data_IF_011620133127
#
_entry.id   IF_011620133127
#
_cell.length_a   1.000
_cell.length_b   1.000
_cell.length_c   1.000
_cell.angle_alpha   90.00
_cell.angle_beta   90.00
_cell.angle_gamma   90.00
#
_symmetry.space_group_name_H-M   'P 1'
#
loop_
_entity.id
_entity.type
_entity.pdbx_description
1 polymer ?
#
# COMPACT_ATOMS: atom_id res chain seq x y z
N UNK A 1 16.43 -37.78 -15.71
CA UNK A 1 16.69 -38.29 -14.49
C UNK A 1 15.51 -39.49 -14.09
N UNK A 2 16.53 -40.35 -13.44
CA UNK A 2 16.09 -41.77 -13.39
C UNK A 2 14.85 -41.78 -12.68
N UNK A 3 13.60 -42.46 -13.25
CA UNK A 3 12.73 -42.69 -11.98
C UNK A 3 13.07 -43.73 -10.92
N UNK A 4 13.22 -42.68 -9.64
CA UNK A 4 13.59 -43.48 -8.44
C UNK A 4 12.26 -44.08 -8.26
N UNK A 5 11.94 -45.48 -8.01
CA UNK A 5 11.24 -46.64 -7.93
C UNK A 5 10.80 -46.45 -6.19
N UNK A 6 10.27 -45.69 -5.64
CA UNK A 6 9.68 -44.87 -4.34
C UNK A 6 8.88 -46.20 -3.54
N UNK A 7 8.48 -47.37 -4.65
CA UNK A 7 7.89 -48.35 -3.97
C UNK A 7 8.23 -49.44 -3.53
N UNK A 8 9.28 -49.73 -4.12
CA UNK A 8 10.35 -51.00 -4.12
C UNK A 8 11.48 -50.61 -2.64
N UNK A 9 11.38 -49.17 -1.86
CA UNK A 9 12.57 -48.87 -1.47
C UNK A 9 12.38 -49.39 0.11
N UNK A 10 12.94 -49.25 0.76
CA UNK A 10 12.48 -49.88 2.65
C UNK A 10 12.13 -48.30 3.02
N UNK A 11 11.20 -48.67 4.40
CA UNK A 11 10.86 -47.63 4.74
C UNK A 11 11.65 -46.38 5.45
N UNK A 12 13.08 -46.70 6.01
CA UNK A 12 14.26 -46.05 6.24
C UNK A 12 15.08 -45.03 5.23
N UNK A 13 15.02 -45.91 3.63
CA UNK A 13 15.51 -45.38 2.77
C UNK A 13 14.92 -44.39 2.25
N UNK A 14 13.27 -44.25 2.39
CA UNK A 14 12.44 -43.66 2.32
C UNK A 14 12.27 -42.45 3.02
N UNK A 15 12.67 -42.43 4.11
CA UNK A 15 12.56 -41.33 4.94
C UNK A 15 14.01 -40.89 4.73
N UNK A 16 14.88 -41.09 4.78
CA UNK A 16 16.46 -40.65 4.42
C UNK A 16 15.74 -40.07 3.48
N UNK A 17 15.74 -40.39 1.97
CA UNK A 17 15.31 -39.44 1.01
C UNK A 17 14.38 -37.87 1.49
N UNK A 18 13.44 -38.11 1.97
CA UNK A 18 12.64 -37.34 2.44
C UNK A 18 12.98 -36.17 3.04
N UNK A 19 14.27 -36.18 4.23
CA UNK A 19 15.06 -35.30 5.04
C UNK A 19 15.77 -34.99 3.77
N UNK A 20 16.64 -35.66 3.46
CA UNK A 20 17.71 -34.84 1.96
C UNK A 20 16.95 -33.80 1.36
N UNK A 21 15.54 -34.43 0.48
CA UNK A 21 14.67 -33.68 -0.36
C UNK A 21 14.40 -32.49 0.47
N UNK A 22 13.77 -32.74 1.54
CA UNK A 22 13.52 -31.83 3.21
C UNK A 22 14.79 -30.46 3.29
N UNK A 23 15.63 -31.18 3.69
CA UNK A 23 17.27 -30.28 3.09
C UNK A 23 17.38 -29.42 1.91
N UNK A 24 17.42 -30.05 0.91
CA UNK A 24 17.81 -29.43 -0.58
C UNK A 24 16.64 -28.59 -0.67
N UNK A 25 15.33 -28.93 -0.37
CA UNK A 25 14.44 -27.99 -0.37
C UNK A 25 14.19 -26.73 0.57
N UNK A 26 14.79 -26.58 1.53
CA UNK A 26 15.11 -25.65 2.58
C UNK A 26 15.82 -24.98 2.08
N UNK A 27 17.26 -25.22 1.77
CA UNK A 27 18.11 -24.15 0.80
C UNK A 27 17.85 -24.17 -0.24
N UNK A 28 17.03 -24.12 -1.05
CA UNK A 28 16.41 -23.59 -2.40
C UNK A 28 15.69 -22.40 -2.28
N UNK A 29 14.86 -22.90 -1.26
CA UNK A 29 14.21 -21.79 -0.59
C UNK A 29 14.78 -20.89 -0.15
N UNK A 30 15.42 -20.80 0.69
CA UNK A 30 16.39 -19.53 1.38
C UNK A 30 16.95 -18.83 0.30
N UNK A 31 17.55 -19.59 -1.08
CA UNK A 31 18.50 -18.94 -1.94
C UNK A 31 17.25 -17.89 -2.88
N UNK A 32 16.07 -18.57 -3.08
CA UNK A 32 15.06 -18.44 -3.42
C UNK A 32 14.31 -17.00 -2.96
N UNK A 33 14.19 -17.38 -2.14
CA UNK A 33 13.97 -16.05 -0.79
C UNK A 33 14.83 -14.92 -1.20
N UNK A 34 16.10 -15.01 -0.91
CA UNK A 34 17.30 -14.07 -0.80
C UNK A 34 17.24 -13.50 -1.85
N UNK A 35 16.99 -14.17 -3.54
CA UNK A 35 16.54 -13.70 -4.62
C UNK A 35 15.88 -12.82 -4.87
N UNK A 36 14.54 -13.21 -4.38
CA UNK A 36 13.44 -12.02 -4.17
C UNK A 36 13.25 -10.82 -3.65
N UNK A 37 13.76 -11.11 -2.52
CA UNK A 37 14.40 -10.14 -1.56
C UNK A 37 15.37 -9.17 -2.16
N UNK A 38 16.41 -9.49 -3.13
CA UNK A 38 17.63 -8.52 -3.70
C UNK A 38 16.35 -7.68 -5.02
N UNK A 39 15.80 -8.25 -5.46
CA UNK A 39 14.65 -7.73 -6.66
C UNK A 39 13.81 -6.86 -6.21
N UNK A 40 12.98 -6.92 -4.99
CA UNK A 40 12.18 -6.02 -4.08
C UNK A 40 13.41 -5.32 -3.61
N UNK A 41 14.45 -5.15 -3.01
CA UNK A 41 15.38 -4.32 -2.61
C UNK A 41 15.85 -3.00 -3.65
N UNK A 42 15.80 -3.56 -5.26
CA UNK A 42 15.87 -2.51 -6.20
C UNK A 42 14.56 -2.64 -6.27
N UNK A 43 13.40 -2.80 -6.73
CA UNK A 43 12.40 -2.22 -7.23
C UNK A 43 11.97 -0.83 -5.95
N UNK A 44 11.99 -1.43 -4.31
CA UNK A 44 11.67 -0.35 -3.11
C UNK A 44 12.39 0.76 -3.69
N UNK A 45 14.14 0.47 -4.21
CA UNK A 45 14.50 1.70 -4.12
C UNK A 45 14.51 2.43 -5.28
N UNK A 46 13.76 2.08 -6.89
CA UNK A 46 13.01 2.62 -7.29
C UNK A 46 11.75 2.99 -7.03
N UNK A 47 10.65 2.65 -6.19
CA UNK A 47 9.70 3.08 -5.52
C UNK A 47 9.43 4.43 -4.20
N UNK A 48 10.69 3.71 -3.76
CA UNK A 48 11.12 5.73 -2.33
C UNK A 48 11.36 7.05 -3.22
N UNK A 49 11.68 6.96 -4.39
CA UNK A 49 11.19 8.27 -4.94
C UNK A 49 9.75 8.74 -4.92
N UNK A 50 8.63 7.63 -5.19
CA UNK A 50 7.40 7.62 -4.96
C UNK A 50 5.95 6.83 -4.40
N UNK A 51 6.03 7.36 -3.03
CA UNK A 51 5.02 6.69 -1.55
C UNK A 51 5.51 6.39 -0.42
N UNK A 52 5.47 7.16 0.17
CA UNK A 52 3.99 7.43 1.38
C UNK A 52 4.32 6.12 2.13
N UNK A 53 4.00 6.76 3.54
CA UNK A 53 3.56 5.79 4.59
C UNK A 53 3.29 4.74 4.77
N UNK A 54 4.67 3.93 4.98
CA UNK A 54 4.60 3.00 6.44
C UNK A 54 6.29 3.47 7.32
N UNK A 55 5.58 4.05 8.73
CA UNK A 55 6.65 4.11 9.56
C UNK A 55 7.08 3.06 10.21
N UNK A 56 7.62 2.48 9.94
CA UNK A 56 9.20 1.96 10.92
C UNK A 56 10.49 2.22 10.64
N UNK A 57 11.27 2.66 11.60
CA UNK A 57 12.28 2.68 11.97
C UNK A 57 12.97 3.75 12.49
N UNK A 58 13.20 3.84 13.64
CA UNK A 58 14.57 4.79 14.61
C UNK A 58 15.91 4.59 13.82
N UNK A 59 15.69 5.90 13.33
CA UNK A 59 17.60 6.04 13.66
C UNK A 59 17.53 7.45 12.59
N UNK A 60 17.94 8.19 13.47
CA UNK A 60 18.20 9.84 13.49
C UNK A 60 19.52 10.07 12.35
N UNK A 61 18.83 10.87 11.59
CA UNK A 61 19.89 11.92 10.98
C UNK A 61 19.80 12.87 10.08
N UNK A 62 19.44 14.61 10.37
CA UNK A 62 19.28 15.27 9.89
C UNK A 62 18.78 15.49 8.42
N UNK A 63 17.46 14.79 8.04
CA UNK A 63 17.11 14.94 6.85
C UNK A 63 16.07 16.50 6.80
N UNK A 64 16.45 17.41 5.82
CA UNK A 64 15.69 18.26 5.87
C UNK A 64 14.07 18.06 5.87
N UNK A 65 13.01 18.72 7.26
CA UNK A 65 11.94 18.29 7.05
C UNK A 65 11.17 18.80 5.84
N UNK A 66 10.74 17.82 5.22
CA UNK A 66 9.47 17.96 4.19
C UNK A 66 8.84 18.92 4.70
N UNK A 67 8.55 20.23 4.08
CA UNK A 67 7.21 21.16 4.40
C UNK A 67 5.89 20.15 4.75
N UNK A 68 5.19 20.12 5.60
CA UNK A 68 4.13 19.64 5.82
C UNK A 68 2.88 20.21 4.89
N UNK A 69 2.91 19.37 4.06
CA UNK A 69 1.73 19.75 2.78
C UNK A 69 0.52 20.58 3.50
N UNK A 70 -0.33 21.73 3.46
CA UNK A 70 -1.33 21.85 3.82
C UNK A 70 -2.37 21.04 3.92
N UNK A 71 -3.48 20.63 4.96
CA UNK A 71 -3.95 19.73 5.30
C UNK A 71 -5.58 20.20 3.73
N UNK A 72 -5.61 19.80 2.52
CA UNK A 72 -6.63 19.84 1.87
C UNK A 72 -7.54 19.58 2.60
N UNK A 73 -8.63 21.03 2.74
CA UNK A 73 -9.93 20.87 3.40
C UNK A 73 -10.71 20.61 2.25
N UNK A 74 -12.09 19.75 2.26
CA UNK A 74 -12.80 19.80 1.15
C UNK A 74 -13.78 20.77 1.26
N UNK A 75 -13.86 21.13 -0.02
CA UNK A 75 -14.31 22.08 -0.79
C UNK A 75 -15.91 21.96 -0.88
N UNK A 76 -16.34 20.88 -1.77
CA UNK A 76 -17.46 20.29 -2.01
C UNK A 76 -18.20 18.80 -1.20
N UNK A 77 -19.12 19.00 -0.83
CA UNK A 77 -20.07 17.78 -0.26
C UNK A 77 -21.39 16.99 -1.05
N UNK A 78 -21.39 15.56 -1.14
CA UNK A 78 -22.47 15.47 -1.55
C UNK A 78 -23.81 15.78 -0.67
N UNK A 79 -25.34 16.51 -1.01
CA UNK A 79 -26.14 16.41 0.20
C UNK A 79 -26.51 15.06 0.49
N UNK A 80 -26.38 13.86 -0.34
CA UNK A 80 -27.38 12.97 -0.43
C UNK A 80 -26.67 12.07 0.42
N UNK A 81 -24.90 11.99 0.25
CA UNK A 81 -24.38 11.26 1.32
C UNK A 81 -23.26 12.02 1.84
N UNK A 82 -23.72 12.22 3.00
CA UNK A 82 -22.73 13.60 3.73
C UNK A 82 -21.06 12.97 4.18
N UNK A 83 -20.57 12.10 3.76
CA UNK A 83 -19.49 10.97 3.97
C UNK A 83 -19.02 11.61 2.73
N UNK A 84 -19.27 11.52 1.39
CA UNK A 84 -18.76 12.10 0.15
C UNK A 84 -17.87 13.27 -0.25
N UNK A 85 -16.93 13.55 0.05
CA UNK A 85 -16.90 14.88 -0.34
C UNK A 85 -15.53 15.20 -1.13
N UNK A 86 -15.25 15.89 -1.82
CA UNK A 86 -14.15 16.85 -2.37
C UNK A 86 -13.82 18.25 -2.49
N UNK A 87 -12.58 18.03 -2.54
CA UNK A 87 -11.50 19.28 -2.26
C UNK A 87 -11.61 19.91 -3.56
N UNK A 88 -12.04 19.95 -4.35
CA UNK A 88 -11.62 20.40 -5.82
C UNK A 88 -10.60 19.70 -6.57
N UNK A 89 -9.62 18.99 -6.08
CA UNK A 89 -8.20 18.90 -6.36
C UNK A 89 -8.62 17.25 -7.43
N UNK A 90 -8.13 17.06 -8.36
CA UNK A 90 -7.95 15.82 -8.48
C UNK A 90 -8.96 15.66 -9.30
N UNK A 91 -9.06 14.03 -9.78
CA UNK A 91 -10.35 13.49 -10.42
C UNK A 91 -12.18 13.93 -9.39
N UNK A 92 -12.47 14.23 -10.66
CA UNK A 92 -14.19 14.75 -10.09
C UNK A 92 -14.85 12.96 -9.40
N UNK A 93 -15.41 12.96 -8.61
CA UNK A 93 -16.28 12.12 -7.97
C UNK A 93 -17.54 12.03 -8.61
N UNK A 94 -17.82 10.41 -9.03
CA UNK A 94 -19.20 10.54 -9.75
C UNK A 94 -20.56 11.29 -9.71
N UNK A 95 -20.69 11.00 -8.64
CA UNK A 95 -21.71 11.70 -7.76
C UNK A 95 -21.75 13.54 -8.08
N UNK A 96 -20.63 14.10 -8.52
CA UNK A 96 -20.86 15.72 -8.68
C UNK A 96 -20.69 15.36 -10.50
N UNK A 97 -19.80 14.66 -10.98
CA UNK A 97 -20.22 14.46 -12.09
C UNK A 97 -21.55 13.99 -13.13
N UNK A 98 -22.09 13.26 -12.00
CA UNK A 98 -23.84 13.43 -12.06
C UNK A 98 -24.62 14.37 -11.89
N UNK A 99 -24.38 15.01 -10.86
CA UNK A 99 -25.08 16.13 -10.52
C UNK A 99 -24.86 17.07 -11.82
N UNK A 100 -23.48 17.56 -12.08
CA UNK A 100 -23.29 18.50 -13.30
C UNK A 100 -23.73 18.02 -14.23
N UNK A 101 -24.37 16.44 -14.57
CA UNK A 101 -25.11 16.15 -15.97
C UNK A 101 -26.25 16.35 -15.57
N UNK A 102 -26.54 16.31 -14.48
CA UNK A 102 -27.91 16.54 -14.20
C UNK A 102 -28.85 18.07 -14.43
N UNK A 103 -27.85 18.98 -14.48
CA UNK A 103 -28.12 20.50 -14.58
C UNK A 103 -27.87 21.10 -13.71
N UNK A 104 -27.61 20.95 -12.36
CA UNK A 104 -26.81 21.57 -11.18
C UNK A 104 -25.79 22.54 -11.06
N UNK A 105 -25.51 23.38 -10.24
CA UNK A 105 -24.21 23.59 -10.37
C UNK A 105 -23.55 23.37 -9.68
N UNK A 106 -21.79 22.69 -9.42
CA UNK A 106 -20.95 22.81 -8.76
C UNK A 106 -21.02 23.71 -7.31
N UNK A 107 -21.67 25.04 -7.54
CA UNK A 107 -21.86 26.04 -6.17
C UNK A 107 -22.66 25.13 -5.24
N UNK A 108 -23.78 24.58 -6.06
CA UNK A 108 -24.52 23.92 -4.95
C UNK A 108 -24.38 22.95 -4.22
N UNK A 109 -22.75 22.59 -3.89
CA UNK A 109 -22.40 21.29 -3.68
C UNK A 109 -21.22 22.16 -2.64
N UNK A 110 -21.24 23.05 -2.59
CA UNK A 110 -19.73 24.10 -1.62
C UNK A 110 -19.75 24.28 -0.58
N UNK A 111 -19.33 23.35 0.26
CA UNK A 111 -19.22 23.64 1.98
C UNK A 111 -19.31 25.28 1.98
N UNK A 112 -19.87 25.60 2.88
CA UNK A 112 -19.62 27.14 3.38
C UNK A 112 -18.59 27.01 4.76
N UNK A 113 -17.19 27.43 4.69
CA UNK A 113 -15.97 26.96 5.83
C UNK A 113 -17.25 27.78 6.66
N UNK A 114 -17.62 27.55 7.64
CA UNK A 114 -17.83 28.27 8.85
C UNK A 114 -16.39 28.11 9.86
N UNK A 115 -16.05 29.08 10.22
CA UNK A 115 -14.72 28.55 10.91
C UNK A 115 -14.74 28.63 12.15
N UNK A 116 -15.03 26.26 12.36
CA UNK A 116 -14.44 26.16 13.72
C UNK A 116 -13.16 26.24 14.46
N UNK A 117 -13.96 26.76 15.47
CA UNK A 117 -12.99 27.43 16.39
C UNK A 117 -11.27 26.67 16.38
N UNK A 118 -10.49 27.47 16.08
CA UNK A 118 -9.29 27.06 16.57
C UNK A 118 -8.62 27.17 17.69
N UNK A 119 -8.42 25.52 18.00
CA UNK A 119 -8.59 24.98 19.40
C UNK A 119 -6.75 25.81 19.83
N UNK A 120 -7.08 26.46 20.59
CA UNK A 120 -5.79 26.97 21.56
C UNK A 120 -5.09 25.71 22.26
N UNK A 121 -4.12 25.38 21.88
CA UNK A 121 -2.62 25.14 22.40
C UNK A 121 -2.36 25.71 24.05
N UNK A 122 -2.58 25.06 25.06
CA UNK A 122 -1.64 25.28 26.15
C UNK A 122 -0.68 24.50 26.36
#
# INVERSE_FOLDING_TARGET
MGKIDLEAMAMDELWSLHEELSKLLSVRIAAEKLELEKRLAVLTRGLNVQGDGTDLRLRGEVGKTRRKYPRVLPKYRNPKIPTETWSGRGKQPRWLAAAIKSGRKIDDFKIVETPRAKGRRG
#
